data_IF_523659435469
#
_entry.id   IF_523659435469
#
_cell.length_a   1.000
_cell.length_b   1.000
_cell.length_c   1.000
_cell.angle_alpha   90.00
_cell.angle_beta   90.00
_cell.angle_gamma   90.00
#
_symmetry.space_group_name_H-M   'P 1'
#
loop_
_entity.id
_entity.type
_entity.pdbx_description
1 polymer ?
#
# COMPACT_ATOMS: atom_id res chain seq x y z
N UNK A 1 -14.10 -5.87 -14.67
CA UNK A 1 -13.56 -6.04 -13.65
C UNK A 1 -14.12 -7.52 -13.70
N UNK A 2 -13.53 -8.63 -13.36
CA UNK A 2 -13.80 -10.32 -13.13
C UNK A 2 -14.33 -10.07 -11.86
N UNK A 3 -15.27 -10.87 -11.41
CA UNK A 3 -15.73 -10.97 -10.14
C UNK A 3 -14.90 -11.20 -9.36
N UNK A 4 -13.56 -11.99 -9.28
CA UNK A 4 -12.78 -12.51 -8.84
C UNK A 4 -11.62 -11.63 -8.01
N UNK A 5 -11.40 -10.82 -8.92
CA UNK A 5 -10.60 -9.28 -8.66
C UNK A 5 -10.98 -8.19 -7.29
N UNK A 6 -12.40 -8.56 -7.17
CA UNK A 6 -12.74 -7.70 -5.91
C UNK A 6 -12.15 -8.46 -4.92
N UNK A 7 -12.55 -9.47 -4.61
CA UNK A 7 -12.51 -10.43 -3.23
C UNK A 7 -11.27 -10.47 -2.87
N UNK A 8 -10.03 -10.37 -3.57
CA UNK A 8 -8.51 -10.23 -3.40
C UNK A 8 -8.06 -9.41 -3.12
N UNK A 9 -8.93 -8.06 -3.70
CA UNK A 9 -8.93 -6.73 -2.97
C UNK A 9 -8.99 -6.48 -1.93
N UNK A 10 -10.15 -7.12 -1.18
CA UNK A 10 -10.43 -6.99 0.09
C UNK A 10 -9.21 -7.56 1.15
N UNK A 11 -9.46 -8.81 1.03
CA UNK A 11 -8.53 -10.14 1.61
C UNK A 11 -7.24 -9.08 1.47
N UNK A 12 -6.60 -8.77 0.61
CA UNK A 12 -5.15 -7.85 0.42
C UNK A 12 -5.12 -6.78 1.53
N UNK A 13 -5.73 -5.53 1.45
CA UNK A 13 -6.07 -4.49 1.94
C UNK A 13 -6.13 -4.99 4.02
N UNK A 14 -6.96 -5.86 4.48
CA UNK A 14 -7.27 -6.37 5.76
C UNK A 14 -6.44 -7.19 6.15
N UNK A 15 -5.97 -8.23 4.86
CA UNK A 15 -4.80 -9.01 5.39
C UNK A 15 -3.42 -7.74 5.92
N UNK A 16 -3.54 -7.24 4.92
CA UNK A 16 -1.58 -6.28 5.23
C UNK A 16 -2.24 -5.29 6.70
N UNK A 17 -3.67 -5.41 6.82
CA UNK A 17 -3.70 -4.13 8.14
C UNK A 17 -3.69 -5.11 9.45
N UNK A 18 -3.78 -6.34 9.40
CA UNK A 18 -3.62 -7.43 10.47
C UNK A 18 -2.30 -7.31 10.22
N UNK A 19 -0.96 -7.64 9.15
CA UNK A 19 0.02 -7.80 9.20
C UNK A 19 1.04 -6.45 10.04
N UNK A 20 0.95 -5.82 10.00
CA UNK A 20 0.76 -4.16 9.86
C UNK A 20 0.58 -4.54 11.78
N UNK A 21 -0.52 -4.61 11.55
CA UNK A 21 -1.13 -3.87 13.61
C UNK A 21 -0.72 -5.08 14.53
N UNK A 22 -0.83 -6.16 14.03
CA UNK A 22 -0.19 -7.50 14.70
C UNK A 22 1.16 -7.97 14.78
N UNK A 23 1.61 -8.42 13.35
CA UNK A 23 3.05 -8.62 13.40
C UNK A 23 4.29 -7.54 13.36
N UNK A 24 3.79 -6.29 13.15
CA UNK A 24 4.99 -5.21 12.80
C UNK A 24 5.01 -4.86 14.57
N UNK A 25 3.74 -4.20 14.53
CA UNK A 25 3.70 -3.96 16.23
C UNK A 25 4.27 -4.78 17.11
N UNK A 26 3.98 -6.02 17.08
CA UNK A 26 4.25 -7.20 17.99
C UNK A 26 5.42 -7.62 17.92
N UNK A 27 6.23 -7.72 16.94
CA UNK A 27 7.75 -7.93 16.59
C UNK A 27 8.23 -6.87 17.32
N UNK A 28 7.82 -5.49 16.96
CA UNK A 28 8.49 -4.41 18.02
C UNK A 28 8.43 -4.15 19.08
N UNK A 29 7.29 -4.29 19.97
CA UNK A 29 6.38 -4.32 21.14
C UNK A 29 7.71 -5.53 21.81
N UNK A 30 8.31 -6.70 21.25
CA UNK A 30 9.43 -7.26 22.15
C UNK A 30 10.37 -7.20 21.98
N UNK A 31 10.92 -6.31 20.90
CA UNK A 31 12.33 -5.95 20.61
C UNK A 31 13.06 -4.59 21.43
N UNK A 32 12.19 -3.74 21.28
CA UNK A 32 12.16 -2.64 21.87
C UNK A 32 12.04 -2.52 23.57
N UNK A 33 11.72 -3.75 23.79
CA UNK A 33 11.18 -3.81 25.58
C UNK A 33 12.27 -2.99 26.14
N UNK A 34 13.36 -3.61 25.87
CA UNK A 34 15.37 -3.00 26.53
C UNK A 34 15.33 -2.07 26.20
N UNK A 35 14.47 -0.83 25.31
CA UNK A 35 14.59 0.18 25.24
C UNK A 35 13.64 1.63 26.20
N UNK A 36 13.08 0.62 26.60
CA UNK A 36 11.94 1.70 27.59
C UNK A 36 11.20 2.88 26.97
N UNK A 37 10.55 2.57 25.44
CA UNK A 37 10.21 3.69 24.93
C UNK A 37 8.50 3.86 25.53
N UNK A 38 8.50 4.99 25.14
CA UNK A 38 7.14 5.63 26.00
C UNK A 38 6.37 5.75 24.99
N UNK A 39 5.05 5.30 24.68
CA UNK A 39 4.25 6.27 23.42
C UNK A 39 3.44 7.08 23.82
N UNK A 40 3.12 8.11 23.11
CA UNK A 40 2.10 9.47 23.29
C UNK A 40 1.07 8.72 23.33
N UNK A 41 0.26 8.51 24.39
CA UNK A 41 -1.07 8.26 25.03
C UNK A 41 -2.48 8.86 23.85
N UNK A 42 -1.99 10.00 23.25
CA UNK A 42 -3.10 10.57 22.85
C UNK A 42 -3.22 10.77 20.98
N UNK A 43 -2.25 10.41 20.76
CA UNK A 43 -2.59 10.20 19.41
C UNK A 43 -1.88 8.61 19.07
N UNK A 44 -1.98 7.55 20.30
CA UNK A 44 -2.01 5.84 20.02
C UNK A 44 -3.48 6.19 19.91
N UNK A 45 -4.21 6.52 21.11
CA UNK A 45 -5.52 6.17 21.46
C UNK A 45 -6.43 7.06 20.40
N UNK A 46 -6.28 7.97 19.84
CA UNK A 46 -6.73 8.56 18.47
C UNK A 46 -6.56 7.59 17.24
N UNK A 47 -5.40 6.90 16.87
CA UNK A 47 -5.35 6.39 15.84
C UNK A 47 -5.91 5.31 16.10
N UNK A 48 -5.78 4.16 16.93
CA UNK A 48 -6.75 3.19 17.37
C UNK A 48 -8.02 3.22 17.01
N UNK A 49 -8.76 4.21 18.05
CA UNK A 49 -10.19 4.52 18.06
C UNK A 49 -10.41 4.70 16.58
N UNK A 50 -10.05 5.94 15.75
CA UNK A 50 -10.33 5.98 14.14
C UNK A 50 -10.14 4.48 13.35
N UNK A 51 -9.05 3.96 13.29
CA UNK A 51 -8.42 2.45 12.87
C UNK A 51 -10.16 1.46 13.51
N UNK A 52 -10.55 1.79 14.61
CA UNK A 52 -11.78 0.40 15.18
C UNK A 52 -13.34 1.32 14.17
N UNK A 53 -13.28 2.46 14.24
CA UNK A 53 -14.45 3.38 13.33
C UNK A 53 -14.62 3.48 12.15
N UNK A 54 -13.47 3.35 11.28
CA UNK A 54 -12.89 2.71 10.03
C UNK A 54 -13.07 1.21 9.60
N UNK A 55 -13.27 0.35 10.80
CA UNK A 55 -13.65 -0.90 10.41
C UNK A 55 -14.80 -1.15 10.64
N UNK A 56 -15.80 -0.40 11.67
CA UNK A 56 -16.82 -0.37 11.73
C UNK A 56 -17.57 0.07 10.86
N UNK A 57 -17.52 0.81 9.75
CA UNK A 57 -18.02 1.79 8.47
C UNK A 57 -17.38 0.48 7.55
N UNK A 58 -16.32 -0.01 7.54
CA UNK A 58 -16.25 -1.54 6.33
C UNK A 58 -17.31 -2.34 6.72
N UNK A 59 -16.86 -2.63 8.42
CA UNK A 59 -18.07 -3.69 8.63
C UNK A 59 -19.77 -3.83 7.89
N UNK A 60 -19.92 -2.89 8.33
CA UNK A 60 -21.37 -2.06 7.57
C UNK A 60 -21.47 -2.44 6.50
N UNK A 61 -20.62 -2.12 5.97
CA UNK A 61 -21.13 -2.01 4.04
C UNK A 61 -20.75 -3.41 3.66
N UNK A 62 -20.39 -4.45 4.20
CA UNK A 62 -19.88 -5.64 4.26
C UNK A 62 -21.18 -6.26 4.53
N UNK A 63 -21.74 -5.90 5.62
CA UNK A 63 -23.17 -6.71 5.99
C UNK A 63 -24.21 -6.14 5.30
N UNK A 64 -24.28 -5.08 4.51
CA UNK A 64 -25.57 -4.38 3.81
C UNK A 64 -25.07 -5.63 2.05
N UNK A 65 -23.71 -5.39 1.58
CA UNK A 65 -23.50 -6.35 1.10
C UNK A 65 -24.07 -5.67 -0.39
N UNK A 66 -24.25 -4.20 -0.17
CA UNK A 66 -24.65 -2.83 -1.48
C UNK A 66 -23.91 -1.93 -1.17
N UNK A 67 -23.36 -1.22 -2.05
CA UNK A 67 -22.58 0.42 -1.48
C UNK A 67 -22.87 1.00 -2.72
N UNK A 68 -23.82 1.99 -2.70
CA UNK A 68 -23.89 3.35 -3.65
C UNK A 68 -22.70 4.53 -3.52
N UNK A 69 -22.80 4.91 -4.69
CA UNK A 69 -21.96 6.07 -4.94
C UNK A 69 -21.55 7.51 -3.73
N UNK A 70 -22.83 7.62 -3.00
CA UNK A 70 -22.46 8.68 -1.42
C UNK A 70 -22.24 7.67 -0.42
N UNK A 71 -22.28 6.56 -0.21
CA UNK A 71 -22.05 5.58 0.23
C UNK A 71 -20.25 5.54 0.46
N UNK A 72 -19.75 4.96 -0.60
CA UNK A 72 -18.60 5.07 -1.07
C UNK A 72 -17.40 6.69 -1.30
N UNK A 73 -18.26 7.48 -1.32
CA UNK A 73 -17.39 8.75 -0.79
C UNK A 73 -17.69 8.93 0.30
N UNK A 74 -18.51 8.41 1.15
CA UNK A 74 -18.68 8.65 2.41
C UNK A 74 -17.71 8.15 3.12
N UNK A 75 -17.43 6.80 3.09
CA UNK A 75 -16.88 6.14 2.96
C UNK A 75 -14.96 6.61 2.79
N UNK A 76 -14.64 7.10 1.72
CA UNK A 76 -13.31 7.78 1.34
C UNK A 76 -13.17 9.05 1.98
N UNK A 77 -14.37 9.85 2.20
CA UNK A 77 -14.10 11.12 3.30
C UNK A 77 -13.82 11.03 4.59
N UNK A 78 -13.81 10.37 5.46
CA UNK A 78 -13.29 9.71 6.72
C UNK A 78 -11.79 9.96 6.85
N UNK A 79 -11.09 9.66 5.88
CA UNK A 79 -9.64 10.03 5.30
C UNK A 79 -9.63 11.68 5.60
N UNK A 80 -10.03 12.18 5.15
CA UNK A 80 -9.99 13.46 5.35
C UNK A 80 -10.01 13.93 6.59
N UNK A 81 -11.69 13.63 7.35
CA UNK A 81 -11.55 13.81 8.68
C UNK A 81 -10.66 13.02 9.51
N UNK A 82 -9.88 11.97 8.85
CA UNK A 82 -8.81 11.25 10.37
C UNK A 82 -7.84 12.17 9.69
N UNK A 83 -7.30 12.95 9.07
CA UNK A 83 -6.23 13.74 8.73
C UNK A 83 -6.67 15.14 9.37
N UNK A 84 -7.35 16.12 9.43
CA UNK A 84 -8.01 16.68 10.13
C UNK A 84 -7.68 17.10 11.70
N UNK A 85 -8.58 16.17 12.24
CA UNK A 85 -7.95 15.49 13.37
C UNK A 85 -6.94 15.10 13.99
N UNK A 86 -6.13 14.47 13.13
CA UNK A 86 -4.72 14.35 13.26
C UNK A 86 -3.67 15.96 13.47
N UNK A 87 -4.03 16.39 12.45
CA UNK A 87 -3.41 17.95 12.24
C UNK A 87 -3.78 18.99 13.83
N UNK A 88 -5.44 18.99 13.95
CA UNK A 88 -5.74 19.72 15.58
C UNK A 88 -5.04 18.87 16.32
N UNK A 89 -4.97 17.74 16.38
CA UNK A 89 -4.27 17.30 17.44
C UNK A 89 -2.80 17.31 17.78
N UNK A 90 -2.07 17.42 16.66
CA UNK A 90 -0.51 17.44 16.72
C UNK A 90 0.12 19.20 16.93
N UNK A 91 -1.09 19.69 16.24
CA UNK A 91 -1.29 21.52 16.65
C UNK A 91 -1.29 22.10 17.88
N UNK A 92 -2.37 20.76 18.68
CA UNK A 92 -2.82 21.54 20.23
C UNK A 92 -1.35 20.37 20.96
N UNK A 93 -0.65 19.28 20.49
CA UNK A 93 0.13 18.90 21.54
C UNK A 93 1.38 19.69 21.20
N UNK A 94 1.91 20.51 20.39
CA UNK A 94 2.74 21.55 19.68
C UNK A 94 2.64 22.41 20.88
N UNK A 95 1.73 23.49 20.94
CA UNK A 95 1.47 24.28 21.81
C UNK A 95 1.67 24.58 23.28
N UNK A 96 1.58 22.88 23.51
CA UNK A 96 1.82 22.25 25.10
C UNK A 96 3.31 22.32 25.22
N UNK A 97 3.84 22.79 24.45
CA UNK A 97 5.35 22.12 24.61
C UNK A 97 6.26 22.99 23.97
N UNK A 98 5.83 24.60 24.13
CA UNK A 98 6.95 25.93 23.39
C UNK A 98 7.65 26.46 24.75
N UNK A 99 7.18 25.82 25.70
CA UNK A 99 7.98 26.79 27.15
C UNK A 99 9.13 25.71 27.18
N UNK A 100 9.76 24.62 26.02
CA UNK A 100 10.97 23.98 26.31
C UNK A 100 11.44 23.46 25.35
N UNK A 101 12.39 24.27 24.39
CA UNK A 101 13.49 24.09 23.56
C UNK A 101 12.77 23.17 22.25
N UNK A 102 13.69 24.44 21.17
CA UNK A 102 14.36 24.54 19.94
C UNK A 102 14.43 23.17 19.05
N UNK A 103 13.38 23.14 17.93
CA UNK A 103 13.24 22.45 17.21
C UNK A 103 14.49 22.07 16.26
N UNK A 104 15.17 20.31 16.52
CA UNK A 104 15.91 19.65 15.82
C UNK A 104 15.33 19.12 14.73
N UNK A 105 15.02 19.70 13.71
CA UNK A 105 14.60 18.43 12.51
C UNK A 105 15.59 17.25 12.53
N UNK A 106 15.61 16.30 12.81
CA UNK A 106 16.59 15.01 12.32
C UNK A 106 16.21 14.31 10.88
N UNK A 107 17.08 14.83 10.33
CA UNK A 107 17.34 14.20 8.83
C UNK A 107 17.34 12.51 8.83
N UNK A 108 15.68 11.84 8.44
CA UNK A 108 15.62 10.68 8.49
C UNK A 108 16.49 10.32 7.28
N UNK A 109 18.01 10.09 7.38
CA UNK A 109 18.00 9.58 6.44
C UNK A 109 17.94 7.63 6.61
N UNK A 110 16.98 7.62 5.94
CA UNK A 110 16.86 5.83 5.79
C UNK A 110 17.93 4.83 4.90
N UNK A 111 18.52 4.20 5.58
CA UNK A 111 19.72 3.38 5.13
C UNK A 111 19.27 1.88 4.42
N UNK A 112 17.70 1.69 3.62
CA UNK A 112 17.77 0.74 2.95
C UNK A 112 17.96 0.48 1.85
N UNK A 113 18.12 1.84 1.00
CA UNK A 113 18.69 1.66 -0.39
C UNK A 113 20.02 1.58 -1.00
N UNK A 114 20.82 1.44 -0.07
CA UNK A 114 22.90 1.56 -0.66
C UNK A 114 22.84 -0.20 -0.83
N UNK A 115 22.28 -1.52 -0.03
CA UNK A 115 22.44 -2.42 -0.23
C UNK A 115 22.34 -3.71 -1.19
N UNK A 116 21.29 -3.37 -2.49
CA UNK A 116 20.68 -4.11 -3.90
C UNK A 116 21.89 -3.51 -4.79
N UNK A 117 22.62 -3.49 -4.77
CA UNK A 117 23.41 -3.27 -5.48
C UNK A 117 24.33 -4.22 -6.42
N UNK A 118 23.89 -5.46 -6.42
CA UNK A 118 24.46 -6.39 -7.54
C UNK A 118 23.70 -7.35 -8.37
N UNK A 119 23.14 -6.39 -9.50
CA UNK A 119 22.12 -6.87 -10.60
C UNK A 119 22.17 -8.17 -11.15
N UNK A 120 21.45 -9.33 -10.71
CA UNK A 120 21.39 -10.97 -11.21
C UNK A 120 21.10 -10.46 -12.52
N UNK A 121 21.63 -11.63 -13.47
CA UNK A 121 21.18 -11.31 -14.94
C UNK A 121 19.60 -12.33 -14.99
N UNK A 122 18.85 -12.23 -14.09
CA UNK A 122 17.84 -12.50 -13.79
C UNK A 122 17.06 -11.01 -13.79
N UNK A 123 17.32 -10.41 -13.54
CA UNK A 123 16.79 -8.59 -13.14
C UNK A 123 16.95 -8.23 -14.46
N UNK A 124 17.41 -8.46 -15.47
CA UNK A 124 17.64 -7.36 -16.73
C UNK A 124 16.78 -7.51 -17.67
N UNK A 125 15.96 -7.91 -17.75
CA UNK A 125 14.72 -7.73 -18.86
C UNK A 125 13.65 -7.23 -18.16
N UNK A 126 13.14 -6.62 -16.81
CA UNK A 126 12.09 -6.29 -16.32
C UNK A 126 12.96 -4.77 -15.73
N UNK A 127 14.70 -4.71 -15.40
CA UNK A 127 15.07 -3.47 -15.29
C UNK A 127 15.84 -2.56 -16.58
N UNK A 128 15.97 -3.12 -17.78
CA UNK A 128 16.20 -2.31 -18.73
C UNK A 128 14.95 -1.64 -19.03
N UNK A 129 13.44 -2.36 -19.40
CA UNK A 129 12.61 -1.33 -20.08
C UNK A 129 12.16 -0.61 -19.09
N UNK A 130 12.31 -1.00 -18.08
CA UNK A 130 12.09 0.44 -16.83
C UNK A 130 13.05 1.69 -16.81
N UNK A 131 14.74 1.05 -16.90
CA UNK A 131 15.21 1.84 -17.03
C UNK A 131 14.81 3.06 -18.50
N UNK A 132 14.59 2.46 -19.32
CA UNK A 132 14.03 3.13 -20.64
C UNK A 132 12.94 3.86 -20.71
N UNK A 133 12.34 4.00 -19.64
CA UNK A 133 10.62 4.74 -19.58
C UNK A 133 10.62 5.64 -18.58
N UNK A 134 11.45 5.26 -17.18
CA UNK A 134 11.73 6.13 -16.26
C UNK A 134 12.68 7.16 -16.48
N UNK A 135 12.59 8.52 -16.37
CA UNK A 135 13.43 9.71 -16.41
C UNK A 135 13.67 10.05 -15.42
N UNK A 136 15.09 9.73 -15.31
CA UNK A 136 15.92 9.96 -13.87
C UNK A 136 16.83 10.87 -13.97
N UNK A 137 16.44 11.64 -12.68
CA UNK A 137 17.59 12.98 -12.76
C UNK A 137 18.70 12.97 -11.60
N UNK A 138 18.95 11.85 -11.36
CA UNK A 138 19.75 11.87 -9.97
C UNK A 138 21.77 11.80 -10.72
N UNK A 139 22.41 12.83 -10.15
CA UNK A 139 23.71 13.24 -11.11
C UNK A 139 24.16 12.06 -11.15
N UNK A 140 24.08 11.08 -10.07
CA UNK A 140 25.43 10.15 -9.80
C UNK A 140 25.09 8.81 -11.28
N UNK A 141 23.91 9.03 -11.79
CA UNK A 141 23.03 7.78 -12.56
C UNK A 141 22.74 8.74 -13.89
N UNK A 142 23.32 9.96 -14.13
CA UNK A 142 22.58 10.75 -15.44
C UNK A 142 23.21 10.21 -16.49
N UNK A 143 22.37 10.32 -17.80
CA UNK A 143 22.92 9.80 -19.10
C UNK A 143 22.15 10.95 -20.00
N UNK A 144 22.67 11.48 -20.61
CA UNK A 144 21.93 12.43 -21.98
C UNK A 144 20.87 11.50 -22.56
N UNK A 145 21.52 10.18 -23.26
CA UNK A 145 20.99 9.12 -24.54
C UNK A 145 19.50 8.26 -23.44
N UNK A 146 19.88 8.19 -22.44
CA UNK A 146 18.94 6.95 -21.35
C UNK A 146 18.09 8.33 -21.15
N UNK A 147 18.19 9.57 -20.39
CA UNK A 147 17.02 10.44 -20.67
C UNK A 147 16.21 10.81 -21.64
N UNK A 148 16.95 11.43 -22.61
CA UNK A 148 16.64 11.13 -24.06
C UNK A 148 15.07 9.80 -24.29
N UNK A 149 15.78 8.66 -24.28
CA UNK A 149 15.05 7.78 -24.68
C UNK A 149 14.10 7.44 -23.97
N UNK A 150 14.40 7.55 -22.55
CA UNK A 150 13.07 7.55 -21.53
C UNK A 150 11.68 8.66 -21.87
N UNK A 151 12.48 9.74 -21.89
CA UNK A 151 11.06 10.47 -22.42
C UNK A 151 10.15 10.27 -23.80
N UNK A 152 11.05 9.76 -24.49
CA UNK A 152 10.63 9.18 -26.11
C UNK A 152 9.62 7.59 -25.58
N UNK A 153 10.33 7.02 -24.95
CA UNK A 153 9.24 5.50 -24.82
C UNK A 153 8.34 5.87 -23.69
N UNK A 154 8.42 6.58 -22.92
CA UNK A 154 7.30 7.15 -21.62
C UNK A 154 5.78 7.08 -22.32
N UNK A 155 5.60 7.92 -23.47
CA UNK A 155 4.14 8.09 -23.99
C UNK A 155 3.78 6.80 -24.67
N UNK A 156 5.02 5.89 -25.27
CA UNK A 156 4.77 4.99 -25.88
C UNK A 156 3.91 3.85 -25.24
N UNK A 157 4.70 3.75 -23.93
CA UNK A 157 4.61 2.86 -23.49
C UNK A 157 2.96 3.09 -22.62
N UNK A 158 2.76 4.30 -22.22
CA UNK A 158 1.32 4.85 -21.64
C UNK A 158 -0.01 4.57 -22.64
N UNK A 159 0.39 4.73 -24.03
CA UNK A 159 -0.96 4.43 -25.30
C UNK A 159 -0.32 2.34 -25.10
N UNK A 160 0.24 2.02 -25.14
CA UNK A 160 -0.29 0.61 -24.90
C UNK A 160 -0.94 0.18 -23.99
N UNK A 161 -0.69 1.28 -22.56
CA UNK A 161 -1.39 0.10 -21.41
C UNK A 161 -3.37 0.99 -21.51
N UNK A 162 -3.16 2.00 -21.87
CA UNK A 162 -3.98 2.87 -22.32
C UNK A 162 -5.12 1.92 -22.72
N UNK A 163 -5.19 1.53 -23.91
CA UNK A 163 -5.82 0.66 -25.28
C UNK A 163 -6.76 -0.38 -24.19
N UNK A 164 -7.64 -0.12 -23.42
CA UNK A 164 -8.37 -1.31 -23.13
C UNK A 164 -8.85 -2.42 -23.90
N UNK A 165 -8.62 -3.24 -23.73
CA UNK A 165 -9.05 -4.85 -24.27
C UNK A 165 -10.80 -4.30 -24.45
N UNK A 166 -11.38 -3.34 -24.46
CA UNK A 166 -12.64 -3.45 -25.27
C UNK A 166 -13.44 -4.71 -26.31
N UNK A 167 -13.89 -5.31 -25.88
CA UNK A 167 -14.15 -6.68 -27.09
C UNK A 167 -14.18 -6.28 -28.27
N UNK A 168 -14.75 -4.85 -28.59
CA UNK A 168 -15.23 -4.29 -29.64
C UNK A 168 -14.13 -3.19 -30.35
N UNK A 169 -12.88 -3.12 -30.19
CA UNK A 169 -12.41 -1.57 -30.57
C UNK A 169 -11.88 -2.24 -31.52
N UNK A 170 -12.30 -1.79 -32.52
CA UNK A 170 -11.91 -1.60 -34.33
C UNK A 170 -9.99 -1.63 -34.07
N UNK A 171 -9.19 -2.72 -34.62
CA UNK A 171 -7.72 -2.13 -35.18
C UNK A 171 -7.18 -1.03 -35.20
N UNK A 172 -8.16 -0.37 -36.27
CA UNK A 172 -7.95 1.54 -36.18
C UNK A 172 -7.82 1.78 -35.58
N UNK A 173 -8.40 2.10 -34.19
CA UNK A 173 -8.72 2.61 -32.85
C UNK A 173 -7.29 2.48 -32.36
N UNK A 174 -6.76 1.23 -32.05
CA UNK A 174 -5.59 1.08 -31.32
C UNK A 174 -4.72 1.64 -32.10
N UNK A 175 -4.07 1.64 -33.81
CA UNK A 175 -3.35 1.69 -34.43
C UNK A 175 -3.14 3.99 -34.48
N UNK A 176 -4.18 4.22 -34.01
CA UNK A 176 -4.53 5.84 -33.67
C UNK A 176 -4.08 6.28 -32.53
N UNK A 177 -4.34 5.29 -31.25
CA UNK A 177 -3.48 5.41 -29.65
C UNK A 177 -2.28 5.19 -29.96
N UNK A 178 -1.73 4.48 -30.67
CA UNK A 178 -0.47 4.42 -30.41
C UNK A 178 0.41 5.23 -31.59
N UNK A 179 -0.06 6.20 -32.62
CA UNK A 179 0.16 6.76 -33.35
C UNK A 179 0.51 8.28 -32.62
N UNK A 180 -0.93 8.46 -32.20
CA UNK A 180 -0.95 9.28 -31.04
C UNK A 180 0.36 9.39 -29.79
N UNK A 181 0.57 8.19 -29.60
CA UNK A 181 1.84 7.84 -27.59
C UNK A 181 2.88 8.32 -28.89
N UNK A 182 3.50 7.72 -30.24
CA UNK A 182 4.85 7.74 -30.22
C UNK A 182 4.74 9.26 -31.05
N UNK A 183 4.27 10.00 -31.91
CA UNK A 183 4.32 11.37 -32.04
C UNK A 183 4.65 12.40 -30.89
N UNK A 184 3.67 11.83 -29.83
CA UNK A 184 4.13 13.11 -28.84
C UNK A 184 5.50 12.34 -28.35
N UNK A 185 6.09 11.24 -27.77
CA UNK A 185 7.33 10.81 -27.28
C UNK A 185 8.20 11.64 -28.31
N UNK A 186 7.83 11.41 -29.84
CA UNK A 186 8.96 11.97 -30.39
C UNK A 186 9.11 13.04 -30.01
N UNK A 187 8.45 14.28 -30.15
CA UNK A 187 8.24 15.59 -29.73
C UNK A 187 8.81 16.15 -28.24
N UNK A 188 8.43 14.92 -27.48
CA UNK A 188 8.97 15.05 -26.55
C UNK A 188 10.70 14.94 -25.89
N UNK A 189 10.95 13.91 -26.74
CA UNK A 189 12.26 12.96 -27.13
C UNK A 189 13.11 14.28 -27.44
N UNK A 190 12.72 14.90 -29.15
CA UNK A 190 13.30 16.27 -29.54
C UNK A 190 13.80 17.09 -28.76
N UNK A 191 12.54 17.46 -28.22
CA UNK A 191 12.87 18.18 -26.84
C UNK A 191 13.69 18.15 -25.64
N UNK A 192 13.71 16.97 -25.17
CA UNK A 192 15.00 17.14 -24.13
C UNK A 192 15.96 17.08 -24.54
N UNK A 193 16.56 16.46 -25.88
CA UNK A 193 17.26 16.35 -26.59
C UNK A 193 18.32 17.68 -26.98
N UNK A 194 17.51 18.80 -27.25
CA UNK A 194 17.63 19.82 -27.52
C UNK A 194 18.45 20.55 -26.21
N UNK A 195 17.54 20.25 -25.31
CA UNK A 195 17.28 21.46 -23.49
C UNK A 195 18.15 20.44 -22.60
N UNK A 196 19.11 19.55 -22.94
CA UNK A 196 19.90 18.93 -21.91
C UNK A 196 21.15 18.66 -22.07
N UNK A 197 22.02 18.62 -21.52
CA UNK A 197 23.31 18.35 -21.49
C UNK A 197 23.81 17.10 -21.25
N UNK A 198 25.21 16.71 -21.66
CA UNK A 198 25.80 15.23 -21.30
C UNK A 198 26.04 15.04 -20.06
N UNK A 199 26.61 16.43 -19.50
CA UNK A 199 27.69 16.23 -18.35
C UNK A 199 26.63 16.85 -16.77
N UNK A 200 25.49 17.21 -17.06
CA UNK A 200 24.77 17.41 -15.86
C UNK A 200 23.46 17.30 -16.36
N UNK A 201 22.22 17.11 -14.94
CA UNK A 201 20.86 16.79 -15.37
C UNK A 201 20.34 18.39 -15.21
N UNK A 202 19.53 18.77 -16.58
CA UNK A 202 18.63 19.98 -16.22
C UNK A 202 18.13 20.60 -14.87
N UNK A 203 18.73 21.52 -14.97
CA UNK A 203 18.20 22.49 -13.56
C UNK A 203 17.07 23.41 -13.96
N UNK A 204 16.94 24.22 -15.38
CA UNK A 204 16.26 24.85 -15.87
C UNK A 204 15.04 24.06 -16.07
N UNK A 205 13.71 24.23 -15.36
CA UNK A 205 12.65 22.84 -15.82
C UNK A 205 13.18 21.64 -15.32
N UNK A 206 12.85 21.37 -13.91
CA UNK A 206 13.27 20.51 -13.18
C UNK A 206 11.80 19.48 -13.02
N UNK A 207 10.83 20.63 -13.10
CA UNK A 207 9.18 19.63 -12.80
C UNK A 207 9.13 18.49 -13.54
N UNK A 208 8.71 18.78 -14.55
CA UNK A 208 8.11 18.02 -15.91
C UNK A 208 9.05 16.18 -16.01
N UNK A 209 10.41 16.94 -15.31
CA UNK A 209 11.08 15.39 -15.30
C UNK A 209 11.16 15.15 -13.96
N UNK A 210 11.01 15.70 -12.75
CA UNK A 210 10.48 14.94 -11.49
C UNK A 210 9.10 13.91 -12.06
N UNK A 211 7.82 15.00 -12.62
CA UNK A 211 6.62 14.73 -12.67
C UNK A 211 6.57 13.66 -13.45
N UNK A 212 6.89 13.73 -14.11
CA UNK A 212 7.13 12.35 -15.30
C UNK A 212 8.02 10.78 -14.71
N UNK A 213 8.92 11.09 -13.92
CA UNK A 213 9.64 9.92 -13.69
C UNK A 213 8.99 9.46 -12.60
N UNK A 214 7.76 10.15 -11.40
CA UNK A 214 7.17 9.79 -10.40
C UNK A 214 6.19 8.91 -11.51
N UNK A 215 5.47 9.30 -12.48
CA UNK A 215 4.09 9.14 -12.72
C UNK A 215 4.60 7.67 -13.38
N UNK A 216 5.74 7.70 -13.89
CA UNK A 216 6.11 6.47 -14.97
C UNK A 216 6.64 5.28 -13.77
N UNK A 217 6.88 5.43 -12.39
CA UNK A 217 7.02 4.93 -11.38
C UNK A 217 6.05 3.94 -10.76
N UNK A 218 5.06 5.19 -10.74
CA UNK A 218 3.36 4.48 -10.57
C UNK A 218 2.92 3.69 -11.71
N UNK A 219 3.35 3.90 -12.94
CA UNK A 219 2.89 2.85 -13.86
C UNK A 219 3.55 1.71 -13.64
N UNK A 220 5.09 1.56 -13.86
CA UNK A 220 5.55 0.46 -13.30
C UNK A 220 5.10 -0.15 -12.16
N UNK A 221 4.92 0.02 -11.11
CA UNK A 221 4.22 -0.55 -9.67
C UNK A 221 3.46 -1.09 -10.12
N UNK A 222 2.42 -0.58 -11.36
CA UNK A 222 0.58 -0.93 -11.44
C UNK A 222 1.31 -1.97 -12.28
N UNK A 223 2.01 -2.53 -13.56
CA UNK A 223 2.53 -3.41 -14.34
C UNK A 223 2.84 -4.27 -13.35
N UNK A 224 4.19 -4.33 -12.72
CA UNK A 224 4.50 -5.11 -11.59
C UNK A 224 3.44 -5.78 -10.94
N UNK A 225 2.68 -4.73 -10.22
CA UNK A 225 1.33 -5.55 -9.43
C UNK A 225 0.55 -6.69 -10.13
N UNK A 226 0.13 -6.24 -11.01
CA UNK A 226 -0.40 -6.59 -11.94
C UNK A 226 -0.25 -8.23 -12.38
N UNK A 227 1.06 -8.62 -13.06
CA UNK A 227 1.88 -9.46 -13.08
C UNK A 227 2.04 -10.36 -12.03
N UNK A 228 2.47 -9.61 -10.80
CA UNK A 228 2.40 -10.42 -9.43
C UNK A 228 0.69 -11.03 -9.41
N UNK A 229 0.53 -10.33 -9.10
CA UNK A 229 -1.22 -10.79 -8.48
C UNK A 229 -1.33 -11.67 -10.35
N UNK A 230 -1.56 -12.01 -11.30
CA UNK A 230 -1.67 -12.74 -12.59
C UNK A 230 -0.69 -14.06 -12.18
N UNK A 231 0.76 -14.05 -11.82
CA UNK A 231 0.93 -15.44 -11.68
C UNK A 231 0.57 -16.01 -10.21
N UNK A 232 0.57 -15.42 -8.80
CA UNK A 232 -0.32 -15.32 -7.99
C UNK A 232 -1.27 -16.73 -8.08
N UNK A 233 -2.51 -16.02 -8.84
CA UNK A 233 -3.95 -16.82 -9.19
C UNK A 233 -3.33 -17.68 -9.92
N UNK A 234 -2.51 -17.73 -10.73
CA UNK A 234 -1.95 -19.08 -11.75
C UNK A 234 -1.04 -20.27 -10.46
N UNK A 235 -0.76 -19.83 -9.94
CA UNK A 235 -0.46 -20.51 -8.88
C UNK A 235 -1.13 -21.24 -7.96
N UNK A 236 -2.01 -20.10 -7.66
CA UNK A 236 -3.45 -20.53 -6.79
C UNK A 236 -3.72 -21.66 -7.29
N UNK A 237 -4.30 -21.46 -9.11
CA UNK A 237 -4.85 -22.70 -9.96
C UNK A 237 -3.71 -23.95 -9.75
N UNK A 238 -2.87 -23.98 -9.66
CA UNK A 238 -1.59 -25.31 -9.66
C UNK A 238 -1.57 -25.67 -8.39
N UNK A 239 -1.72 -24.90 -6.99
CA UNK A 239 -1.32 -25.43 -5.90
C UNK A 239 -3.09 -25.82 -5.27
N UNK A 240 -3.78 -25.72 -6.11
CA UNK A 240 -5.33 -25.62 -6.11
C UNK A 240 -5.30 -24.88 -4.52
N UNK A 241 -5.13 -23.28 -4.84
CA UNK A 241 -5.37 -22.56 -3.79
C UNK A 241 -5.93 -21.23 -3.29
N UNK A 242 -7.10 -21.02 -2.65
CA UNK A 242 -8.45 -20.27 -3.57
C UNK A 242 -7.44 -18.77 -3.32
N UNK A 243 -8.10 -18.05 -4.51
CA UNK A 243 -7.30 -16.34 -4.79
C UNK A 243 -7.20 -15.44 -3.35
N UNK A 244 -8.73 -15.54 -2.70
CA UNK A 244 -8.27 -14.87 -1.42
C UNK A 244 -7.68 -15.41 -0.58
N UNK A 245 -6.93 -16.51 -0.41
CA UNK A 245 -6.05 -16.66 0.35
C UNK A 245 -4.60 -16.52 0.64
N UNK A 246 -4.49 -16.17 -1.40
CA UNK A 246 -3.11 -15.64 -1.74
C UNK A 246 -3.45 -14.19 -1.63
N UNK A 247 -4.34 -13.72 -1.81
CA UNK A 247 -5.04 -12.08 -1.17
C UNK A 247 -4.48 -11.77 0.44
N UNK A 248 -5.05 -12.55 1.42
CA UNK A 248 -4.60 -12.14 2.38
C UNK A 248 -3.48 -12.98 3.22
N UNK A 249 -2.30 -13.64 2.13
CA UNK A 249 -1.15 -14.31 2.96
C UNK A 249 -0.07 -13.75 2.11
N UNK A 250 0.18 -14.05 0.74
CA UNK A 250 1.37 -13.79 -0.07
C UNK A 250 1.39 -12.61 -0.50
N UNK A 251 0.14 -11.94 -0.91
CA UNK A 251 -0.29 -10.40 -1.70
C UNK A 251 -0.13 -9.72 -0.09
N UNK A 252 -0.65 -9.84 0.84
CA UNK A 252 -0.99 -9.13 2.02
C UNK A 252 0.67 -8.66 2.93
N UNK A 253 1.29 -9.85 3.21
CA UNK A 253 2.62 -10.21 3.24
C UNK A 253 3.70 -9.12 2.38
N UNK A 254 3.49 -9.21 0.98
CA UNK A 254 4.52 -9.07 0.91
C UNK A 254 4.25 -7.21 0.07
N UNK A 255 2.72 -6.60 0.72
CA UNK A 255 2.84 -5.18 0.22
C UNK A 255 3.11 -4.94 1.82
N UNK A 256 3.23 -5.47 3.14
CA UNK A 256 3.43 -4.77 4.76
C UNK A 256 4.67 -5.50 4.68
N UNK A 257 5.35 -6.14 3.96
CA UNK A 257 7.07 -6.74 4.43
C UNK A 257 7.88 -5.28 4.14
N UNK A 258 7.88 -4.38 3.43
CA UNK A 258 8.44 -3.01 3.55
C UNK A 258 8.20 -2.62 4.61
N UNK A 259 6.57 -2.16 5.35
CA UNK A 259 6.40 -1.63 6.55
C UNK A 259 7.27 -2.32 7.46
N UNK A 260 7.18 -3.44 7.59
CA UNK A 260 8.01 -4.14 8.81
C UNK A 260 9.29 -3.45 8.74
N UNK A 261 10.06 -3.87 7.88
CA UNK A 261 11.49 -3.52 7.34
C UNK A 261 11.60 -1.83 8.09
N UNK A 262 10.74 -1.11 7.52
CA UNK A 262 11.16 0.34 7.75
C UNK A 262 10.92 0.52 9.20
N UNK A 263 10.03 0.39 9.70
CA UNK A 263 9.15 0.88 10.85
C UNK A 263 10.29 0.15 12.17
N UNK A 264 10.64 -0.96 11.69
CA UNK A 264 11.52 -1.90 12.71
C UNK A 264 12.65 -1.11 13.05
N UNK A 265 13.11 -0.94 11.95
CA UNK A 265 14.68 0.09 11.73
C UNK A 265 14.54 1.41 11.92
N UNK A 266 13.29 2.37 11.77
CA UNK A 266 13.37 3.14 12.19
C UNK A 266 13.03 3.24 14.28
N UNK A 267 12.67 2.36 14.72
CA UNK A 267 12.53 2.01 15.99
C UNK A 267 13.72 1.43 16.32
N UNK A 268 14.67 0.75 15.94
CA UNK A 268 15.53 -0.20 16.32
C UNK A 268 17.00 1.12 16.32
N UNK A 269 16.95 1.68 15.17
CA UNK A 269 18.18 2.84 15.48
C UNK A 269 17.52 4.20 15.45
N UNK A 270 15.98 4.21 14.97
CA UNK A 270 16.35 6.21 15.56
C UNK A 270 15.99 6.23 17.24
N UNK A 271 15.86 7.60 17.45
CA UNK A 271 15.57 8.27 18.64
C UNK A 271 14.28 7.53 19.69
N UNK A 272 13.93 7.93 20.80
CA UNK A 272 12.73 7.49 20.40
C UNK A 272 11.14 8.12 20.32
N UNK A 273 11.91 8.86 20.11
CA UNK A 273 11.16 9.85 18.99
C UNK A 273 10.46 9.34 17.84
N UNK A 274 11.29 8.54 16.96
CA UNK A 274 11.66 7.65 15.50
C UNK A 274 10.83 6.27 15.96
N UNK A 275 11.10 5.89 16.93
CA UNK A 275 9.83 4.46 17.53
C UNK A 275 8.59 4.91 17.47
N UNK A 276 8.28 5.89 18.06
CA UNK A 276 6.65 6.74 18.41
C UNK A 276 6.32 6.82 16.84
N UNK A 277 6.92 7.16 16.17
CA UNK A 277 6.28 7.75 14.75
C UNK A 277 6.72 6.39 14.29
N UNK A 278 7.39 5.26 14.23
CA UNK A 278 7.09 4.03 13.46
C UNK A 278 5.83 2.88 14.02
N UNK A 279 5.40 3.61 15.47
CA UNK A 279 4.20 2.81 15.79
C UNK A 279 3.01 3.18 15.44
N UNK A 280 3.01 4.89 15.82
CA UNK A 280 1.75 5.29 14.48
C UNK A 280 1.95 5.34 13.19
N UNK A 281 2.93 4.78 12.93
CA UNK A 281 3.06 4.52 11.38
C UNK A 281 2.01 3.15 11.19
N UNK A 282 2.06 2.24 11.50
CA UNK A 282 1.93 0.85 11.93
C UNK A 282 0.43 1.03 12.26
N UNK A 283 -0.38 2.23 12.67
CA UNK A 283 -1.79 2.41 12.52
C UNK A 283 -2.58 3.14 11.73
N UNK A 284 -1.67 4.19 11.33
CA UNK A 284 -1.98 5.40 10.13
C UNK A 284 -1.73 4.83 8.76
N UNK A 285 -0.75 3.49 8.76
CA UNK A 285 -0.72 2.93 7.20
C UNK A 285 -2.18 2.18 7.18
N UNK A 286 -2.19 1.36 7.74
CA UNK A 286 -3.82 0.89 7.05
C UNK A 286 -5.02 1.49 7.16
N UNK A 287 -4.77 2.45 8.36
CA UNK A 287 -6.28 3.76 7.91
C UNK A 287 -6.20 4.16 6.58
N UNK A 288 -5.08 4.97 5.80
CA UNK A 288 -4.75 5.42 4.92
C UNK A 288 -5.28 3.76 3.62
N UNK A 289 -4.83 2.95 3.76
CA UNK A 289 -4.77 1.73 2.65
C UNK A 289 -6.23 1.14 2.70
N UNK A 290 -6.84 1.60 3.71
CA UNK A 290 -8.11 1.09 4.10
C UNK A 290 -9.42 2.39 3.22
N UNK A 291 -8.99 3.58 3.88
CA UNK A 291 -9.93 4.72 3.63
C UNK A 291 -9.01 5.19 2.40
N UNK A 292 -8.15 5.45 1.46
CA UNK A 292 -8.17 5.92 0.66
C UNK A 292 -7.48 5.01 -0.84
N UNK A 293 -7.18 3.57 0.08
CA UNK A 293 -6.86 2.13 -1.35
C UNK A 293 -8.37 1.80 -1.53
N UNK A 294 -9.10 0.95 -0.86
CA UNK A 294 -10.31 0.05 -1.14
C UNK A 294 -11.14 1.60 -1.29
N UNK A 295 -11.12 2.82 -0.34
CA UNK A 295 -12.74 3.66 -0.48
C UNK A 295 -11.99 4.13 -2.08
N UNK A 296 -10.80 4.70 -3.01
CA UNK A 296 -10.58 4.87 -3.91
C UNK A 296 -11.27 4.10 -5.13
N UNK A 297 -11.16 2.90 -4.67
CA UNK A 297 -11.67 1.58 -5.65
C UNK A 297 -13.01 1.16 -5.47
N UNK A 298 -13.39 1.71 -4.26
CA UNK A 298 -15.09 1.52 -4.14
C UNK A 298 -16.07 2.16 -5.30
N UNK A 299 -15.26 4.00 -4.62
CA UNK A 299 -16.29 5.35 -5.39
C UNK A 299 -15.31 4.88 -7.01
N UNK A 300 -14.49 4.27 -7.56
CA UNK A 300 -14.75 3.80 -8.84
C UNK A 300 -15.55 3.18 -9.72
N UNK A 301 -15.48 1.82 -8.44
CA UNK A 301 -16.72 1.03 -8.96
C UNK A 301 -18.08 1.41 -9.34
N UNK A 302 -17.97 2.08 -8.33
CA UNK A 302 -19.75 2.89 -8.34
C UNK A 302 -19.87 3.62 -8.98
N UNK A 303 -18.92 4.66 -9.55
CA UNK A 303 -19.09 5.08 -10.57
C UNK A 303 -19.39 4.74 -11.84
N UNK A 304 -18.83 3.79 -11.98
CA UNK A 304 -19.26 2.78 -13.01
C UNK A 304 -20.09 2.93 -13.44
N UNK A 305 -20.84 1.86 -12.50
CA UNK A 305 -22.49 1.58 -12.26
C UNK A 305 -23.11 2.16 -11.90
N UNK A 306 -22.99 3.61 -11.80
CA UNK A 306 -24.08 4.39 -11.23
C UNK A 306 -25.20 4.89 -12.96
N UNK A 307 -26.48 4.74 -11.82
CA UNK A 307 -27.22 4.88 -10.80
C UNK A 307 -27.00 3.76 -9.96
N UNK A 308 -26.92 2.76 -10.64
CA UNK A 308 -27.04 1.15 -9.69
C UNK A 308 -26.24 1.21 -8.66
N UNK A 309 -26.74 0.43 -7.59
CA UNK A 309 -25.34 0.31 -6.34
C UNK A 309 -24.62 -1.33 -7.00
N UNK A 310 -23.01 -1.00 -6.56
CA UNK A 310 -22.37 -1.58 -6.50
C UNK A 310 -22.56 -3.37 -5.41
N UNK A 311 -23.03 -4.61 -5.70
CA UNK A 311 -22.78 -5.55 -4.88
C UNK A 311 -21.65 -5.59 -4.59
N UNK A 312 -21.99 -6.49 -3.13
CA UNK A 312 -20.33 -6.79 -2.71
C UNK A 312 -20.45 -8.10 -2.22
N UNK A 313 -19.86 -9.24 -2.76
CA UNK A 313 -19.80 -10.38 -2.43
C UNK A 313 -19.55 -10.60 -0.49
N UNK A 314 -20.47 -11.09 -0.32
CA UNK A 314 -20.90 -11.55 1.39
C UNK A 314 -20.03 -12.44 1.64
N UNK A 315 -18.78 -12.35 1.91
CA UNK A 315 -17.45 -13.30 2.53
C UNK A 315 -17.80 -13.20 3.80
N UNK A 316 -17.90 -14.72 4.41
CA UNK A 316 -17.96 -15.23 6.11
C UNK A 316 -16.41 -14.69 6.65
N UNK A 317 -15.64 -15.32 5.40
CA UNK A 317 -14.63 -15.57 5.76
C UNK A 317 -13.68 -13.56 6.18
N UNK A 318 -13.85 -13.11 5.04
CA UNK A 318 -13.74 -11.53 4.90
C UNK A 318 -14.00 -11.28 6.28
N UNK A 319 -15.23 -11.22 6.79
CA UNK A 319 -16.08 -11.24 8.29
C UNK A 319 -14.77 -11.31 9.29
N UNK A 320 -14.96 -12.38 9.45
CA UNK A 320 -13.87 -13.14 10.44
C UNK A 320 -12.46 -12.51 10.62
N UNK A 321 -12.03 -12.04 9.42
CA UNK A 321 -10.87 -11.53 9.40
C UNK A 321 -10.72 -10.26 9.87
N UNK A 322 -11.97 -8.97 9.46
CA UNK A 322 -12.68 -8.80 10.35
C UNK A 322 -12.43 -8.47 12.35
N UNK A 323 -13.07 -9.30 11.83
CA UNK A 323 -13.21 -10.03 14.22
C UNK A 323 -11.79 -9.95 14.73
N UNK A 324 -11.15 -10.30 13.83
CA UNK A 324 -9.78 -10.77 14.37
C UNK A 324 -8.82 -9.34 14.38
N UNK A 325 -9.17 -8.49 13.29
CA UNK A 325 -8.64 -7.36 13.15
C UNK A 325 -9.02 -6.55 14.59
N UNK A 326 -10.52 -6.56 14.79
CA UNK A 326 -10.60 -5.38 15.89
C UNK A 326 -10.52 -6.29 17.15
N UNK A 327 -10.71 -7.48 17.62
CA UNK A 327 -9.70 -7.97 18.39
C UNK A 327 -8.34 -8.02 19.23
N UNK A 328 -7.62 -7.66 17.96
CA UNK A 328 -5.89 -7.07 18.00
C UNK A 328 -5.97 -5.65 18.55
N UNK A 329 -6.93 -5.12 17.75
CA UNK A 329 -6.84 -3.02 18.47
C UNK A 329 -7.43 -3.05 20.00
N UNK A 330 -8.41 -3.68 19.84
CA UNK A 330 -9.02 -3.90 21.45
C UNK A 330 -8.11 -4.65 22.50
N UNK A 331 -7.04 -5.42 22.16
CA UNK A 331 -6.04 -5.99 22.82
C UNK A 331 -5.00 -4.73 22.96
N UNK A 332 -4.72 -4.45 22.13
CA UNK A 332 -4.08 -2.81 22.50
C UNK A 332 -4.27 -1.89 22.98
N UNK A 333 -5.24 -1.36 22.43
CA UNK A 333 -5.84 -0.06 23.42
C UNK A 333 -6.46 -0.37 24.80
N UNK A 334 -6.26 -1.48 25.41
CA UNK A 334 -6.51 -2.19 26.52
C UNK A 334 -5.18 -2.49 27.24
N UNK A 335 -4.61 -3.61 26.65
CA UNK A 335 -2.75 -3.46 27.48
C UNK A 335 -2.02 -2.03 27.62
N UNK A 336 -1.71 -1.54 26.31
CA UNK A 336 -1.24 -0.55 26.28
C UNK A 336 -0.87 0.34 27.36
N UNK A 337 -1.75 0.99 27.22
CA UNK A 337 -2.47 2.14 27.88
C UNK A 337 -2.65 1.42 29.81
N UNK A 338 -2.83 0.40 29.97
CA UNK A 338 -2.58 -0.51 31.46
C UNK A 338 -1.03 -0.56 31.90
N UNK A 339 -0.06 -0.70 30.65
CA UNK A 339 1.09 -0.91 31.10
C UNK A 339 1.85 0.64 31.03
N UNK A 340 1.00 1.92 31.08
CA UNK A 340 1.67 3.04 31.04
C UNK A 340 2.41 3.62 29.53
N UNK A 341 1.37 2.79 28.40
CA UNK A 341 2.27 3.41 27.69
C UNK A 341 3.83 2.91 27.32
N UNK A 342 3.94 2.06 28.20
CA UNK A 342 5.62 1.43 27.47
C UNK A 342 5.16 -0.12 26.88
N UNK A 343 5.67 -0.35 25.81
CA UNK A 343 5.96 -1.33 24.96
C UNK A 343 6.40 -2.75 26.11
N UNK A 344 5.75 -3.56 25.81
CA UNK A 344 5.96 -4.50 26.36
C UNK A 344 5.82 -6.25 25.81
N UNK A 345 6.45 -7.29 26.24
CA UNK A 345 6.14 -8.35 25.53
C UNK A 345 4.64 -8.99 25.86
N UNK A 346 4.01 -8.99 27.09
CA UNK A 346 2.49 -9.47 27.53
C UNK A 346 1.77 -8.68 25.49
N UNK A 347 1.73 -7.75 25.55
CA UNK A 347 1.45 -6.44 24.51
C UNK A 347 1.89 -7.23 22.80
N UNK A 348 2.95 -7.56 22.69
CA UNK A 348 3.59 -7.98 21.59
C UNK A 348 2.82 -9.64 21.31
N UNK A 349 3.24 -10.43 22.35
CA UNK A 349 3.06 -11.78 22.18
C UNK A 349 1.60 -12.27 22.25
N UNK A 350 1.12 -11.15 22.70
CA UNK A 350 -0.92 -11.01 22.64
C UNK A 350 -1.46 -10.36 21.14
N UNK A 351 -0.45 -9.96 20.30
CA UNK A 351 -0.89 -9.51 19.28
C UNK A 351 -0.57 -10.70 18.34
N UNK A 352 0.95 -11.33 18.52
CA UNK A 352 1.60 -12.19 17.31
C UNK A 352 0.59 -13.76 17.73
N UNK A 353 -0.17 -13.98 19.15
CA UNK A 353 -1.19 -15.06 19.11
C UNK A 353 -2.68 -14.88 18.43
N UNK A 354 -2.93 -13.61 18.62
CA UNK A 354 -4.11 -13.40 17.80
C UNK A 354 -3.88 -13.60 16.24
N UNK A 355 -3.11 -12.63 15.83
CA UNK A 355 -2.86 -13.01 14.50
C UNK A 355 -2.23 -14.28 13.82
N UNK A 356 -1.55 -15.20 14.90
CA UNK A 356 -1.42 -16.93 14.29
C UNK A 356 -2.40 -17.61 14.71
N UNK A 357 -3.52 -17.32 15.55
CA UNK A 357 -4.71 -17.90 15.59
C UNK A 357 -5.71 -17.68 14.39
N UNK A 358 -5.64 -16.59 14.06
CA UNK A 358 -6.46 -15.94 12.64
C UNK A 358 -5.72 -16.27 11.52
N UNK A 359 -4.95 -16.63 11.04
CA UNK A 359 -4.04 -17.16 10.38
C UNK A 359 -4.43 -19.32 10.20
N UNK A 360 -4.13 -19.54 11.76
CA UNK A 360 -4.38 -20.72 11.67
C UNK A 360 -5.96 -21.68 11.14
N UNK A 361 -6.79 -20.21 11.41
CA UNK A 361 -8.29 -20.60 11.56
C UNK A 361 -8.78 -20.34 9.78
N UNK A 362 -7.87 -19.17 9.26
CA UNK A 362 -8.31 -19.12 7.96
C UNK A 362 -7.78 -20.39 6.99
N UNK A 363 -6.59 -20.88 7.10
CA UNK A 363 -5.61 -22.19 6.97
C UNK A 363 -6.42 -23.09 7.01
N UNK A 364 -7.00 -23.40 8.28
CA UNK A 364 -7.74 -24.92 8.25
C UNK A 364 -9.17 -24.89 7.70
N UNK A 365 -10.41 -23.85 7.58
CA UNK A 365 -11.55 -23.34 6.78
C UNK A 365 -11.12 -23.66 5.33
N UNK A 366 -10.08 -23.41 4.99
CA UNK A 366 -9.73 -23.32 2.96
C UNK A 366 -9.57 -25.24 3.33
N UNK A 367 -8.66 -25.41 3.88
CA UNK A 367 -8.14 -27.15 3.62
C UNK A 367 -9.86 -27.88 4.07
N UNK A 368 -9.89 -27.92 4.35
CA UNK A 368 -11.59 -28.62 4.73
C UNK A 368 -12.69 -27.95 3.95
N UNK A 369 -12.69 -26.66 3.75
CA UNK A 369 -13.41 -26.86 2.10
C UNK A 369 -12.95 -27.50 0.93
N UNK A 370 -11.46 -27.82 0.78
CA UNK A 370 -10.84 -28.38 -0.54
C UNK A 370 -11.61 -29.99 -0.24
N UNK A 371 -11.23 -30.65 0.87
CA UNK A 371 -11.04 -32.00 1.42
C UNK A 371 -12.84 -32.29 0.67
N UNK A 372 -13.42 -31.57 1.23
CA UNK A 372 -15.53 -31.56 0.59
C UNK A 372 -15.51 -31.50 -0.52
N UNK A 373 -14.70 -30.62 -1.71
CA UNK A 373 -15.06 -30.95 -2.71
C UNK A 373 -13.90 -32.17 -3.43
N UNK A 374 -13.25 -32.36 -2.98
CA UNK A 374 -12.33 -33.45 -3.48
C UNK A 374 -13.10 -34.94 -3.51
N UNK A 375 -14.28 -35.23 -2.53
CA UNK A 375 -15.12 -36.16 -1.75
C UNK A 375 -16.54 -35.88 -2.90
N UNK A 376 -16.79 -35.14 -3.38
CA UNK A 376 -17.39 -35.35 -4.58
C UNK A 376 -17.64 -35.24 -5.87
N UNK A 377 -16.24 -35.32 -5.71
CA UNK A 377 -15.90 -35.62 -7.78
C UNK A 377 -15.42 -37.29 -7.56
#
# INVERSE_FOLDING_TARGET
>A
MGSGTGDIGFNTVLGGASFVTCVVVGIMSILLKQKKIIVNKGAFVRDLCFLLLVLASLSFILVHGEINIWGAMGFLSMYIFYVVVVYFSDTHWRKGKEDDSSSHCSDLSIPILSGMGKGSILEMPLYLPRRLTIPVICEKRWSKPIAVASVTLAPVLLSVLWNPQEDDACFVNSLVVYGIGLLFGIICGVIAYARTENSSPPKKCLFPWLAGGFLMSVIWSYIIAQELVALLVSLGYIFEVSPSILGLTVLAWGNSVGDLITNLTMALNGSPEGAQVAISGCYAGPIFNILFGLGLSLVGSSWHQYPSSVVIPRDLYLLETLCFLVASLLWSLVILPCRNMKLDRVLGAGLLAIYTISMSVRLIQTLGSFQFQVTYT
#
